data_IF_973401974291
#
_entry.id   IF_973401974291
#
_cell.length_a   1.000
_cell.length_b   1.000
_cell.length_c   1.000
_cell.angle_alpha   90.00
_cell.angle_beta   90.00
_cell.angle_gamma   90.00
#
_symmetry.space_group_name_H-M   'P 1'
#
loop_
_entity.id
_entity.type
_entity.pdbx_description
1 polymer ?
#
# COMPACT_ATOMS: atom_id res chain seq x y z
N UNK A 1 0.91 24.66 26.95
CA UNK A 1 0.56 23.78 25.04
C UNK A 1 0.16 22.32 25.94
N UNK A 2 -1.14 21.60 25.71
CA UNK A 2 -1.11 20.03 24.98
C UNK A 2 -0.64 19.75 24.20
N UNK A 3 0.27 19.08 24.09
CA UNK A 3 0.64 18.08 22.86
C UNK A 3 -0.84 17.08 22.42
N UNK A 4 -1.20 17.23 21.10
CA UNK A 4 -2.46 16.81 21.04
C UNK A 4 -2.07 15.13 20.47
N UNK A 5 -1.58 14.43 21.15
CA UNK A 5 -1.47 13.09 21.28
C UNK A 5 -3.01 12.22 19.96
N UNK A 6 -2.09 11.83 18.90
CA UNK A 6 -3.06 11.21 17.64
C UNK A 6 -2.49 9.80 18.46
N UNK A 7 -4.43 9.30 18.73
CA UNK A 7 -4.42 8.01 19.06
C UNK A 7 -3.67 6.83 18.04
N UNK A 8 -2.86 5.90 18.71
CA UNK A 8 -1.91 5.00 18.17
C UNK A 8 -2.45 3.96 16.67
N UNK A 9 -4.24 4.30 17.22
CA UNK A 9 -4.82 2.55 16.65
C UNK A 9 -5.12 3.99 15.19
N UNK A 10 -5.39 4.88 15.14
CA UNK A 10 -5.76 6.19 13.96
C UNK A 10 -4.54 6.16 13.17
N UNK A 11 -3.33 6.19 13.57
CA UNK A 11 -2.33 6.29 12.78
C UNK A 11 -1.75 5.03 12.36
N UNK A 12 -2.09 3.73 12.59
CA UNK A 12 -2.30 2.57 12.26
C UNK A 12 -3.33 2.03 10.78
N UNK A 13 -4.38 2.85 10.83
CA UNK A 13 -5.53 2.63 9.65
C UNK A 13 -5.17 3.55 9.13
N UNK A 14 -4.25 4.69 9.39
CA UNK A 14 -4.13 5.30 7.93
C UNK A 14 -2.82 5.10 7.35
N UNK A 15 -2.10 4.55 7.69
CA UNK A 15 -0.69 3.96 7.51
C UNK A 15 -1.28 2.62 6.83
N UNK A 16 -1.73 1.57 6.82
CA UNK A 16 -2.18 0.75 6.26
C UNK A 16 -3.30 1.20 4.90
N UNK A 17 -4.35 2.33 5.05
CA UNK A 17 -5.12 2.87 3.61
C UNK A 17 -3.92 3.25 2.64
N UNK A 18 -2.91 4.06 2.74
CA UNK A 18 -2.29 4.59 2.21
C UNK A 18 -1.18 3.36 1.42
N UNK A 19 -1.08 2.53 2.28
CA UNK A 19 -0.27 0.98 1.45
C UNK A 19 -1.04 0.41 0.75
N UNK A 20 -2.73 0.13 0.69
CA UNK A 20 -3.52 -0.08 -0.17
C UNK A 20 -3.28 0.43 -1.14
N UNK A 21 -3.57 1.89 -1.05
CA UNK A 21 -3.45 3.20 -2.08
C UNK A 21 -2.42 2.55 -3.16
N UNK A 22 -1.16 2.43 -2.54
CA UNK A 22 0.29 2.34 -2.82
C UNK A 22 0.75 1.69 -3.51
N UNK A 23 -0.21 -0.14 -3.48
CA UNK A 23 -0.29 -1.35 -3.79
C UNK A 23 -0.82 -1.11 -5.25
N UNK A 24 -2.20 -0.77 -4.98
CA UNK A 24 -2.91 -0.27 -6.16
C UNK A 24 -2.22 0.41 -7.50
N UNK A 25 -1.82 1.54 -6.87
CA UNK A 25 -1.40 2.58 -7.91
C UNK A 25 0.06 1.84 -8.74
N UNK A 26 0.96 0.54 -7.82
CA UNK A 26 2.20 -0.02 -8.55
C UNK A 26 1.34 -1.00 -9.52
N UNK A 27 0.34 -1.04 -9.52
CA UNK A 27 -0.24 -2.55 -10.24
C UNK A 27 -1.38 -1.61 -11.24
N UNK A 28 -1.35 -0.74 -11.17
CA UNK A 28 -1.38 0.39 -12.01
C UNK A 28 -0.66 0.69 -13.15
N UNK A 29 0.34 1.23 -12.96
CA UNK A 29 1.10 1.80 -13.67
C UNK A 29 1.97 0.56 -13.86
N UNK A 30 2.04 -0.77 -13.53
CA UNK A 30 2.30 -1.83 -14.19
C UNK A 30 1.55 -2.26 -15.73
N UNK A 31 0.29 -1.83 -14.86
CA UNK A 31 -0.84 -2.35 -16.02
C UNK A 31 -0.53 -1.38 -17.67
N UNK A 32 -0.32 0.14 -17.00
CA UNK A 32 -0.75 0.64 -18.37
C UNK A 32 1.04 0.91 -19.15
N UNK A 33 2.39 0.42 -18.34
CA UNK A 33 3.16 0.48 -19.24
C UNK A 33 3.10 -0.59 -19.73
N UNK A 34 1.91 -1.58 -20.11
CA UNK A 34 1.72 -3.19 -20.74
C UNK A 34 3.03 -4.31 -19.79
N UNK A 35 3.90 -4.00 -19.18
CA UNK A 35 4.94 -4.83 -18.65
C UNK A 35 4.33 -5.82 -17.92
N UNK A 36 2.74 -5.25 -17.37
CA UNK A 36 2.39 -6.77 -16.77
C UNK A 36 2.11 -7.94 -17.44
N UNK A 37 2.07 -8.05 -18.81
CA UNK A 37 2.40 -8.90 -19.54
C UNK A 37 4.03 -10.03 -19.42
N UNK A 38 4.82 -9.34 -19.08
CA UNK A 38 6.14 -10.20 -19.15
C UNK A 38 6.03 -11.15 -17.72
N UNK A 39 5.41 -10.34 -16.55
CA UNK A 39 5.10 -10.98 -15.37
C UNK A 39 4.29 -12.00 -14.89
N UNK A 40 2.90 -11.81 -15.79
CA UNK A 40 1.44 -12.66 -15.31
C UNK A 40 1.16 -13.15 -16.62
N UNK A 41 0.72 -14.08 -16.80
CA UNK A 41 0.00 -14.56 -17.86
C UNK A 41 -1.51 -14.21 -18.17
N UNK A 42 -2.10 -14.15 -19.25
CA UNK A 42 -2.94 -13.26 -19.55
C UNK A 42 -4.08 -13.02 -19.13
N UNK A 43 -4.41 -14.44 -18.78
CA UNK A 43 -5.78 -14.89 -18.34
C UNK A 43 -5.61 -14.26 -16.71
N UNK A 44 -5.02 -14.54 -15.86
CA UNK A 44 -4.45 -13.51 -14.87
C UNK A 44 -5.06 -12.41 -14.15
N UNK A 45 -4.77 -11.34 -15.42
CA UNK A 45 -4.94 -10.01 -15.91
C UNK A 45 -6.04 -9.38 -15.05
N UNK A 46 -7.08 -10.17 -15.06
CA UNK A 46 -9.07 -9.56 -15.11
C UNK A 46 -8.84 -9.38 -13.73
N UNK A 47 -8.21 -10.58 -12.95
CA UNK A 47 -8.46 -10.99 -11.56
C UNK A 47 -7.47 -9.69 -11.13
N UNK A 48 -5.96 -9.43 -11.38
CA UNK A 48 -5.05 -8.57 -10.81
C UNK A 48 -6.06 -7.27 -10.74
N UNK A 49 -6.61 -6.74 -12.05
CA UNK A 49 -7.40 -5.51 -12.34
C UNK A 49 -8.35 -4.99 -11.44
N UNK A 50 -9.47 -6.11 -11.45
CA UNK A 50 -10.34 -6.26 -9.85
C UNK A 50 -10.01 -6.57 -8.53
N UNK A 51 -8.58 -6.73 -8.14
CA UNK A 51 -7.97 -6.58 -7.07
C UNK A 51 -7.14 -5.43 -7.00
N UNK A 52 -6.92 -4.52 -7.88
CA UNK A 52 -5.98 -3.30 -7.81
C UNK A 52 -7.47 -2.80 -7.48
N UNK A 53 -8.94 -2.60 -8.36
CA UNK A 53 -9.80 -1.16 -8.09
C UNK A 53 -10.19 -1.71 -6.95
N UNK A 54 -10.45 -3.23 -6.13
CA UNK A 54 -10.86 -3.17 -4.66
C UNK A 54 -9.92 -2.27 -3.79
N UNK A 55 -8.36 -3.06 -3.75
CA UNK A 55 -7.58 -2.56 -2.98
C UNK A 55 -7.39 -0.80 -2.57
N UNK A 56 -7.53 -0.09 -3.98
CA UNK A 56 -8.06 0.92 -3.91
C UNK A 56 -9.54 2.23 -3.42
N UNK A 57 -10.20 1.31 -3.59
CA UNK A 57 -11.32 1.53 -2.81
C UNK A 57 -11.55 0.99 -1.50
N UNK A 58 -11.03 0.01 -0.72
CA UNK A 58 -10.99 -0.17 0.53
C UNK A 58 -9.98 0.67 0.97
N UNK A 59 -8.57 0.88 0.27
CA UNK A 59 -7.71 1.95 0.94
C UNK A 59 -7.93 3.28 1.20
N UNK A 60 -8.84 4.08 -0.10
CA UNK A 60 -9.72 4.88 0.19
C UNK A 60 -10.59 5.16 1.27
N UNK A 61 -11.41 4.20 1.56
CA UNK A 61 -11.98 3.94 2.46
C UNK A 61 -11.55 4.29 4.01
N UNK A 62 -10.72 3.68 3.93
CA UNK A 62 -9.76 3.77 5.56
C UNK A 62 -9.23 4.77 5.52
N UNK A 63 -8.74 5.73 4.84
CA UNK A 63 -8.05 7.07 5.06
C UNK A 63 -9.24 7.71 5.22
N UNK A 64 -10.43 8.07 4.48
CA UNK A 64 -11.65 8.86 4.75
C UNK A 64 -12.46 8.50 5.93
N UNK A 65 -12.55 7.31 6.63
CA UNK A 65 -13.14 6.97 7.88
C UNK A 65 -12.01 6.71 9.29
N UNK A 66 -10.79 7.15 8.80
CA UNK A 66 -10.10 7.28 9.87
C UNK A 66 -10.25 8.04 11.28
N UNK A 67 -10.90 8.94 10.89
CA UNK A 67 -11.54 9.84 12.07
C UNK A 67 -12.49 9.99 12.68
N UNK A 68 -13.38 8.35 12.62
CA UNK A 68 -14.41 7.99 13.11
C UNK A 68 -14.10 7.07 14.19
N UNK A 69 -14.38 7.62 15.43
CA UNK A 69 -13.91 6.38 16.25
C UNK A 69 -15.06 5.41 16.64
N UNK A 70 -14.15 4.07 16.09
CA UNK A 70 -15.12 2.92 16.39
C UNK A 70 -15.53 2.28 14.65
N UNK A 71 -14.36 2.85 13.71
CA UNK A 71 -14.47 2.16 12.38
C UNK A 71 -14.02 1.02 12.68
N UNK A 72 -13.64 0.47 13.65
CA UNK A 72 -12.60 -0.79 13.97
C UNK A 72 -14.24 -1.36 15.18
N UNK A 73 -14.70 -2.11 14.21
CA UNK A 73 -15.66 -3.16 14.75
C UNK A 73 -14.71 -4.30 15.56
N UNK A 74 -13.49 -4.50 15.87
CA UNK A 74 -12.99 -4.96 16.01
C UNK A 74 -13.20 -5.25 17.83
N UNK A 75 -13.74 -6.16 18.40
CA UNK A 75 -14.36 -6.13 19.74
C UNK A 75 -13.09 -7.17 20.23
N UNK A 76 -11.86 -7.00 19.31
CA UNK A 76 -10.53 -7.84 20.15
C UNK A 76 -9.66 -6.84 20.84
N UNK A 77 -10.45 -6.73 22.05
CA UNK A 77 -9.48 -6.79 23.01
C UNK A 77 -7.86 -6.46 23.53
N UNK A 78 -8.13 -5.01 23.67
CA UNK A 78 -6.87 -4.83 24.40
C UNK A 78 -5.69 -5.39 24.76
N UNK A 79 -4.79 -5.10 23.98
CA UNK A 79 -3.22 -5.24 23.97
C UNK A 79 -2.76 -3.87 23.88
N UNK A 80 -2.18 -3.19 25.20
CA UNK A 80 -1.40 -2.21 25.49
C UNK A 80 0.06 -2.18 24.96
N UNK A 81 0.29 -3.22 23.71
CA UNK A 81 1.84 -3.40 23.85
C UNK A 81 2.11 -3.59 21.93
N UNK A 82 1.27 -2.70 21.34
CA UNK A 82 2.21 -2.60 20.21
C UNK A 82 3.22 -1.82 20.15
N UNK A 83 4.62 -2.91 20.07
CA UNK A 83 6.10 -2.24 20.53
C UNK A 83 6.38 -0.94 19.41
N UNK A 84 6.98 -0.15 20.04
CA UNK A 84 7.33 0.93 18.92
C UNK A 84 8.24 0.06 17.62
N UNK A 85 8.72 -0.83 17.59
CA UNK A 85 9.42 -2.04 16.98
C UNK A 85 8.73 -2.34 15.31
N UNK A 86 7.41 -2.69 15.89
CA UNK A 86 6.13 -3.39 14.91
C UNK A 86 5.56 -2.17 14.42
N UNK A 87 5.51 -0.92 14.73
CA UNK A 87 5.19 0.33 13.98
C UNK A 87 6.67 1.13 12.57
N UNK A 88 7.96 0.68 13.41
CA UNK A 88 8.98 1.44 12.47
C UNK A 88 9.06 -0.01 11.53
N UNK A 89 8.88 -1.04 12.05
CA UNK A 89 8.98 -1.83 10.50
C UNK A 89 7.52 -1.86 9.72
N UNK A 90 6.59 -1.79 10.06
CA UNK A 90 5.55 -1.66 9.30
C UNK A 90 5.98 -0.41 8.23
N UNK A 91 6.06 0.81 8.81
CA UNK A 91 6.58 2.00 8.19
C UNK A 91 7.72 1.95 7.24
N UNK A 92 8.77 1.34 7.52
CA UNK A 92 9.99 0.58 6.72
C UNK A 92 9.41 0.07 5.39
N UNK A 93 8.71 -1.21 5.49
CA UNK A 93 8.01 -1.98 4.73
C UNK A 93 7.48 -1.03 3.47
N UNK A 94 6.63 0.63 3.94
CA UNK A 94 6.14 1.47 3.05
C UNK A 94 7.20 1.77 2.01
N UNK A 95 8.43 2.64 2.83
CA UNK A 95 9.22 3.23 2.16
C UNK A 95 10.15 1.93 1.00
N UNK A 96 10.07 0.99 1.66
CA UNK A 96 10.46 -0.02 0.51
C UNK A 96 9.88 -0.17 -0.82
N UNK A 97 8.31 -0.19 -0.54
CA UNK A 97 7.72 -0.37 -1.85
C UNK A 97 7.54 0.83 -2.97
N UNK A 98 8.07 2.07 -1.77
CA UNK A 98 8.37 2.79 -2.96
C UNK A 98 9.23 2.77 -3.56
N UNK A 99 10.36 2.78 -3.23
CA UNK A 99 12.26 3.09 -3.37
C UNK A 99 11.53 1.28 -4.37
N UNK A 100 11.46 0.71 -4.65
CA UNK A 100 10.56 -0.77 -4.91
C UNK A 100 10.39 -0.62 -6.26
N UNK A 101 9.64 0.32 -5.97
CA UNK A 101 8.74 0.67 -7.53
C UNK A 101 9.77 1.62 -8.19
N UNK A 102 10.47 2.79 -7.49
CA UNK A 102 11.13 3.29 -8.47
C UNK A 102 12.58 2.55 -9.22
N UNK A 103 12.90 1.66 -8.62
CA UNK A 103 14.45 0.75 -8.61
C UNK A 103 13.41 -0.25 -9.88
N UNK A 104 12.71 -0.78 -10.13
CA UNK A 104 12.07 -1.46 -10.79
C UNK A 104 11.73 -0.62 -12.07
N UNK A 105 11.37 0.54 -12.03
CA UNK A 105 11.42 1.21 -13.51
C UNK A 105 12.46 1.65 -14.18
N UNK A 106 13.47 1.89 -13.11
CA UNK A 106 14.97 2.05 -13.88
C UNK A 106 15.73 0.56 -14.48
N UNK A 107 15.33 -0.79 -13.49
CA UNK A 107 15.34 -1.67 -14.26
C UNK A 107 14.95 -2.13 -15.34
N UNK A 108 13.44 -1.81 -15.58
CA UNK A 108 12.95 -2.10 -17.07
C UNK A 108 13.11 -1.44 -18.25
N UNK A 109 13.94 0.19 -17.72
CA UNK A 109 13.99 1.23 -18.53
C UNK A 109 15.29 0.91 -19.13
N UNK A 110 16.09 0.40 -17.91
CA UNK A 110 17.37 0.13 -18.90
C UNK A 110 17.58 -1.10 -19.30
N UNK A 111 16.87 -2.69 -19.29
CA UNK A 111 16.77 -3.72 -19.74
C UNK A 111 15.97 -3.60 -21.29
N UNK A 112 15.57 -2.02 -21.45
CA UNK A 112 14.82 -1.63 -22.84
C UNK A 112 15.43 -0.53 -24.10
N UNK A 113 16.60 -0.52 -23.57
CA UNK A 113 17.64 0.00 -24.20
C UNK A 113 18.43 -0.90 -24.96
N UNK A 114 18.14 -1.07 -26.37
CA UNK A 114 19.00 -2.34 -26.46
C UNK A 114 20.58 -1.41 -26.92
N UNK A 115 21.38 -2.22 -26.74
CA UNK A 115 22.26 -2.93 -27.23
C UNK A 115 22.53 -2.06 -28.87
N UNK A 116 23.42 -0.90 -29.04
CA UNK A 116 23.41 -0.18 -30.40
C UNK A 116 24.56 -0.53 -30.17
#
# INVERSE_FOLDING_TARGET
MKEKQVPIWKFSNELEGIILIGFSLVIFKLYISKKILIILEPEMLPFLLFAMVSLFIIGFFRILNSDLNGADCDCEVCDPSSSMGIIIMKSSLFILVIILSFVVNDFIDTVQVPFK
#
